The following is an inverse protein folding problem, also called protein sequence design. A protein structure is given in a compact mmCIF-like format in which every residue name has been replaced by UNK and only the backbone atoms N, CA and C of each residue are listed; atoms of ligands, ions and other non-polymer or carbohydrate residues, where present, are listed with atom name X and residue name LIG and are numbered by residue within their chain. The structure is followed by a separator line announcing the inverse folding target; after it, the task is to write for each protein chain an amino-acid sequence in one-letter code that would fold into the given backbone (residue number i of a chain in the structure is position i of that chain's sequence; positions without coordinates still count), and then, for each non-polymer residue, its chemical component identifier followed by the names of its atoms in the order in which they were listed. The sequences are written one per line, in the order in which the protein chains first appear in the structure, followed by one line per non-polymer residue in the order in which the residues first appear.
data_IF_708438645379
#
_entry.id   IF_708438645379
#
_cell.length_a   1.000
_cell.length_b   1.000
_cell.length_c   1.000
_cell.angle_alpha   90.00
_cell.angle_beta   90.00
_cell.angle_gamma   90.00
#
_symmetry.space_group_name_H-M   'P 1'
#
loop_
_entity.id
_entity.type
_entity.pdbx_description
1 polymer ?
#
# COMPACT_ATOMS: atom_id res chain seq x y z
N UNK A 1 -8.01 -18.34 -3.68
CA UNK A 1 -7.46 -17.47 -3.44
C UNK A 1 -6.48 -16.68 -4.97
N UNK A 2 -5.80 -17.99 -5.80
CA UNK A 2 -5.28 -17.49 -6.92
C UNK A 2 -6.32 -17.12 -7.70
N UNK A 3 -7.54 -17.56 -8.23
CA UNK A 3 -8.41 -17.13 -8.89
C UNK A 3 -9.09 -15.60 -8.75
N UNK A 4 -9.19 -15.60 -7.45
CA UNK A 4 -9.61 -14.12 -7.03
C UNK A 4 -8.48 -13.04 -7.18
N UNK A 5 -6.94 -13.35 -7.01
CA UNK A 5 -5.94 -12.25 -7.23
C UNK A 5 -6.25 -12.01 -8.99
N UNK A 6 -6.46 -13.44 -9.92
CA UNK A 6 -5.88 -12.78 -11.04
C UNK A 6 -7.19 -12.42 -11.75
N UNK A 7 -8.21 -12.64 -11.67
CA UNK A 7 -10.23 -11.78 -11.98
C UNK A 7 -9.99 -10.64 -11.35
N UNK A 8 -9.45 -10.35 -10.04
CA UNK A 8 -9.80 -9.59 -9.05
C UNK A 8 -8.86 -8.06 -9.92
N UNK A 9 -7.18 -8.26 -9.91
CA UNK A 9 -6.20 -7.51 -10.43
C UNK A 9 -7.04 -6.75 -11.91
N UNK A 10 -7.32 -7.90 -13.02
CA UNK A 10 -7.83 -7.51 -14.25
C UNK A 10 -8.66 -6.74 -14.65
N UNK A 11 -9.92 -7.35 -13.93
CA UNK A 11 -11.14 -6.88 -13.94
C UNK A 11 -11.57 -5.94 -12.71
N UNK A 12 -11.60 -5.98 -11.89
CA UNK A 12 -11.87 -5.08 -11.06
C UNK A 12 -10.98 -4.11 -10.09
N UNK A 13 -9.39 -4.15 -9.92
CA UNK A 13 -8.51 -3.63 -9.12
C UNK A 13 -8.29 -2.90 -10.74
N UNK A 14 -7.36 -3.56 -11.65
CA UNK A 14 -7.31 -2.41 -12.99
C UNK A 14 -7.93 -1.32 -13.44
N UNK A 15 -9.76 -1.63 -13.49
CA UNK A 15 -10.84 -0.83 -13.88
C UNK A 15 -10.54 0.22 -13.08
N UNK A 16 -10.53 0.08 -11.47
CA UNK A 16 -10.74 1.03 -10.23
C UNK A 16 -9.58 1.71 -10.55
N UNK A 17 -8.24 1.48 -10.48
CA UNK A 17 -7.67 2.13 -10.17
C UNK A 17 -7.13 2.93 -11.36
N UNK A 18 -7.15 2.66 -12.77
CA UNK A 18 -7.35 3.58 -14.04
C UNK A 18 -8.72 4.24 -13.52
N UNK A 19 -9.64 3.97 -13.24
CA UNK A 19 -10.90 4.67 -13.45
C UNK A 19 -11.08 6.16 -12.04
N UNK A 20 -10.35 5.68 -11.36
CA UNK A 20 -10.13 6.47 -10.35
C UNK A 20 -8.88 7.70 -10.74
N UNK A 21 -7.79 7.06 -11.42
CA UNK A 21 -6.81 7.91 -11.55
C UNK A 21 -7.17 8.87 -13.04
N UNK A 22 -7.75 8.24 -13.99
CA UNK A 22 -8.45 9.00 -15.22
C UNK A 22 -10.00 9.92 -14.92
N UNK A 23 -10.54 9.64 -14.01
CA UNK A 23 -11.44 10.51 -13.62
C UNK A 23 -10.81 11.51 -12.86
N UNK A 24 -10.22 11.61 -11.53
CA UNK A 24 -9.09 12.88 -11.14
C UNK A 24 -8.77 13.32 -12.26
N UNK A 25 -8.36 13.20 -13.07
CA UNK A 25 -7.36 13.83 -14.46
C UNK A 25 -8.22 14.69 -14.69
N UNK A 26 -9.04 14.13 -15.50
CA UNK A 26 -11.08 15.00 -16.00
C UNK A 26 -11.40 15.83 -14.60
N UNK A 27 -11.14 15.91 -13.91
CA UNK A 27 -11.45 16.73 -12.54
C UNK A 27 -10.31 17.70 -12.25
N UNK A 28 -8.84 18.25 -13.09
CA UNK A 28 -8.40 18.67 -12.80
C UNK A 28 -7.17 18.09 -11.67
N UNK A 29 -7.40 17.08 -11.60
CA UNK A 29 -6.26 16.38 -10.26
C UNK A 29 -6.73 16.54 -8.93
N UNK A 30 -8.50 16.80 -9.23
CA UNK A 30 -8.96 16.48 -7.55
C UNK A 30 -9.01 15.09 -7.29
N UNK A 31 -9.37 15.19 -5.95
CA UNK A 31 -9.15 14.01 -5.00
C UNK A 31 -10.85 12.93 -5.23
N UNK A 32 -10.69 11.80 -5.01
CA UNK A 32 -11.90 11.16 -5.21
C UNK A 32 -13.22 12.04 -4.34
N UNK A 33 -12.58 12.71 -3.15
CA UNK A 33 -13.49 13.07 -2.28
C UNK A 33 -14.56 13.62 -3.07
N UNK A 34 -13.71 15.04 -3.86
CA UNK A 34 -14.38 16.00 -4.70
C UNK A 34 -14.61 15.73 -5.75
N UNK A 35 -14.63 14.61 -6.49
CA UNK A 35 -15.12 13.98 -7.46
C UNK A 35 -16.74 13.42 -7.14
N UNK A 36 -16.95 13.30 -5.67
CA UNK A 36 -17.77 12.19 -5.02
C UNK A 36 -18.83 13.62 -4.92
N UNK A 37 -18.19 14.90 -4.35
CA UNK A 37 -19.17 16.16 -3.93
C UNK A 37 -19.73 16.42 -5.38
N UNK A 38 -18.88 16.81 -6.56
CA UNK A 38 -19.34 17.21 -7.88
C UNK A 38 -20.30 16.43 -8.41
N UNK A 39 -20.51 14.76 -8.16
CA UNK A 39 -21.44 13.47 -8.74
C UNK A 39 -22.37 13.32 -7.45
N UNK A 40 -22.21 13.12 -6.36
CA UNK A 40 -23.01 12.69 -5.56
C UNK A 40 -23.62 13.66 -4.35
N UNK A 41 -22.88 14.61 -3.98
CA UNK A 41 -23.05 16.20 -3.84
C UNK A 41 -22.43 16.26 -2.26
N UNK A 42 -22.74 17.52 -1.60
CA UNK A 42 -21.96 17.68 -0.33
C UNK A 42 -22.14 16.46 0.83
N UNK A 43 -23.42 15.82 0.99
CA UNK A 43 -23.00 14.96 2.02
C UNK A 43 -22.67 13.73 1.42
N UNK A 44 -22.32 13.43 0.61
CA UNK A 44 -21.60 12.16 0.03
C UNK A 44 -20.67 12.42 0.23
N UNK A 45 -19.78 13.71 -0.39
CA UNK A 45 -18.70 14.02 0.30
C UNK A 45 -17.94 13.59 1.90
N UNK A 46 -19.40 14.01 2.13
CA UNK A 46 -18.60 14.61 4.07
C UNK A 46 -18.70 12.89 4.67
N UNK A 47 -19.70 11.93 4.18
CA UNK A 47 -19.49 10.73 4.41
C UNK A 47 -17.90 9.64 4.04
N UNK A 48 -18.01 10.01 2.93
CA UNK A 48 -16.99 9.48 2.15
C UNK A 48 -15.73 9.89 2.98
N UNK A 49 -15.26 11.45 3.00
CA UNK A 49 -14.13 11.93 3.61
C UNK A 49 -13.90 11.40 5.37
N UNK A 50 -14.85 11.26 6.17
CA UNK A 50 -15.15 10.78 7.54
C UNK A 50 -14.68 9.09 7.37
N UNK A 51 -15.40 8.21 6.42
CA UNK A 51 -14.86 6.71 6.43
C UNK A 51 -13.53 6.62 5.46
N UNK A 52 -13.60 7.19 4.34
CA UNK A 52 -11.67 7.19 3.94
C UNK A 52 -10.72 7.84 5.17
N UNK A 53 -11.23 8.57 5.87
CA UNK A 53 -9.86 9.04 6.92
C UNK A 53 -9.92 8.01 8.17
N UNK A 54 -11.16 7.57 8.64
CA UNK A 54 -11.18 6.22 9.49
C UNK A 54 -10.12 5.30 9.28
N UNK A 55 -10.99 4.78 8.08
CA UNK A 55 -9.99 3.87 6.83
C UNK A 55 -8.23 4.04 6.94
N UNK A 56 -7.95 4.99 6.64
CA UNK A 56 -6.53 5.73 6.53
C UNK A 56 -5.86 5.43 7.85
N UNK A 57 -6.68 5.92 9.14
CA UNK A 57 -6.10 5.64 10.47
C UNK A 57 -5.76 3.98 10.40
N UNK A 58 -6.68 3.24 10.14
CA UNK A 58 -6.34 1.72 10.28
C UNK A 58 -5.34 1.14 9.02
N UNK A 59 -5.19 1.73 7.92
CA UNK A 59 -4.08 1.66 7.22
C UNK A 59 -2.92 1.80 7.65
N UNK A 60 -2.49 3.05 8.18
CA UNK A 60 -1.87 3.58 8.85
C UNK A 60 -0.96 2.39 10.31
N UNK A 61 -1.62 1.77 10.66
CA UNK A 61 -1.85 1.57 12.11
C UNK A 61 -1.04 -0.02 11.85
N UNK A 62 -1.51 -0.78 10.86
CA UNK A 62 -2.01 -2.02 10.13
C UNK A 62 0.06 -1.73 9.39
N UNK A 63 -0.10 -0.99 8.87
CA UNK A 63 1.44 -1.18 8.10
C UNK A 63 2.52 -0.88 9.25
N UNK A 64 2.24 0.40 10.29
CA UNK A 64 2.99 0.35 11.36
C UNK A 64 3.68 -0.74 12.37
N UNK A 65 2.83 -1.65 12.42
CA UNK A 65 2.64 -3.03 12.86
C UNK A 65 3.28 -4.01 11.95
N UNK A 66 3.00 -4.08 10.61
CA UNK A 66 3.81 -5.06 9.69
C UNK A 66 5.51 -4.76 9.93
N UNK A 67 5.74 -3.26 9.71
CA UNK A 67 7.10 -2.44 9.49
C UNK A 67 7.90 -3.09 10.28
N UNK A 68 7.36 -2.55 12.01
CA UNK A 68 7.82 -3.16 13.13
C UNK A 68 8.26 -4.68 13.25
N UNK A 69 7.12 -5.20 12.98
CA UNK A 69 7.59 -6.42 13.08
C UNK A 69 8.78 -7.01 12.32
N UNK A 70 8.39 -6.63 10.98
CA UNK A 70 9.77 -6.74 10.21
C UNK A 70 11.10 -6.16 10.50
N UNK A 71 10.98 -5.42 11.09
CA UNK A 71 12.05 -5.03 11.25
C UNK A 71 12.88 -5.60 12.74
N UNK A 72 11.91 -6.15 13.87
CA UNK A 72 12.44 -7.07 14.68
C UNK A 72 12.79 -8.44 14.31
N UNK A 73 12.13 -9.14 13.60
CA UNK A 73 12.59 -10.14 12.60
C UNK A 73 13.85 -10.36 11.91
N UNK A 74 13.97 -9.10 10.84
CA UNK A 74 15.10 -8.96 10.08
C UNK A 74 15.66 -7.47 10.58
N UNK A 75 16.58 -7.42 11.45
CA UNK A 75 17.31 -6.07 12.20
C UNK A 75 18.56 -5.38 11.27
N UNK A 76 18.99 -6.00 10.04
CA UNK A 76 19.65 -5.65 8.92
C UNK A 76 18.72 -4.86 8.16
N UNK A 77 18.00 -5.98 7.88
CA UNK A 77 16.61 -4.63 7.38
C UNK A 77 16.31 -2.97 8.08
N UNK A 78 15.94 -3.28 8.78
CA UNK A 78 15.96 -1.67 9.61
C UNK A 78 16.85 -1.20 9.73
N UNK A 79 18.48 -1.65 9.68
CA UNK A 79 19.43 -0.38 9.48
C UNK A 79 19.47 -0.21 8.08
N UNK A 80 19.14 -0.90 7.16
CA UNK A 80 19.52 -0.73 5.90
C UNK A 80 18.04 0.08 5.41
N UNK A 81 16.89 0.42 5.69
CA UNK A 81 16.14 1.44 5.35
C UNK A 81 15.86 2.72 6.56
N UNK A 82 16.84 2.54 7.73
CA UNK A 82 17.38 3.69 7.83
C UNK A 82 18.14 4.53 7.22
N UNK A 83 19.16 4.28 6.50
CA UNK A 83 20.09 4.21 5.85
C UNK A 83 19.85 5.07 4.42
N UNK A 84 18.31 4.24 4.12
CA UNK A 84 17.67 4.13 2.78
C UNK A 84 16.85 5.84 2.63
N UNK A 85 16.22 5.91 4.21
CA UNK A 85 16.16 7.27 4.00
C UNK A 85 16.63 8.27 3.95
N UNK A 86 17.60 8.45 4.55
CA UNK A 86 19.43 9.37 4.62
C UNK A 86 19.51 9.58 3.01
N UNK A 87 19.68 8.18 2.46
CA UNK A 87 20.23 8.18 0.87
C UNK A 87 18.98 9.04 -0.02
N UNK A 88 17.83 8.60 0.30
CA UNK A 88 16.92 9.42 -0.53
C UNK A 88 16.65 11.01 -0.47
N UNK A 89 16.85 11.57 0.83
CA UNK A 89 16.69 12.91 1.14
C UNK A 89 17.95 13.21 0.36
N UNK A 90 19.76 12.71 0.55
CA UNK A 90 20.53 13.17 -0.40
C UNK A 90 20.48 12.76 -2.10
N UNK A 91 19.78 11.96 -2.41
CA UNK A 91 19.08 11.67 -4.24
C UNK A 91 18.54 13.30 -4.64
N UNK A 92 17.53 13.29 -3.38
CA UNK A 92 16.41 13.96 -4.03
C UNK A 92 17.22 15.61 -3.95
N UNK A 93 18.36 15.97 -2.89
CA UNK A 93 18.64 17.31 -3.30
C UNK A 93 19.46 17.42 -4.22
N UNK A 94 20.43 16.28 -4.50
CA UNK A 94 21.59 16.66 -5.67
C UNK A 94 20.64 16.47 -6.78
N UNK A 95 19.75 15.89 -7.32
CA UNK A 95 18.99 16.08 -8.40
C UNK A 95 17.90 17.41 -8.48
N UNK A 96 17.31 17.38 -7.35
CA UNK A 96 16.37 18.90 -7.39
C UNK A 96 17.10 19.86 -7.52
N UNK A 97 18.30 20.33 -6.38
CA UNK A 97 18.23 21.82 -6.32
C UNK A 97 20.28 21.57 -6.67
N UNK A 98 20.76 20.64 -6.60
CA UNK A 98 21.97 20.60 -7.32
C UNK A 98 22.30 20.15 -8.58
N UNK A 99 21.32 20.15 -9.31
CA UNK A 99 21.14 20.08 -10.68
C UNK A 99 21.86 18.24 -11.44
N UNK A 100 22.11 17.81 -10.39
CA UNK A 100 22.64 15.87 -10.97
C UNK A 100 21.48 16.01 -11.57
N UNK A 101 22.10 14.81 -12.98
CA UNK A 101 21.82 14.59 -13.94
C UNK A 101 20.78 13.66 -13.26
N UNK A 102 19.69 13.15 -13.76
CA UNK A 102 19.32 11.66 -13.21
C UNK A 102 19.83 10.37 -13.32
N UNK A 103 20.14 10.46 -14.35
CA UNK A 103 20.80 9.04 -14.79
C UNK A 103 21.79 8.75 -13.94
N UNK A 104 22.67 10.13 -14.12
CA UNK A 104 23.95 9.83 -13.29
C UNK A 104 23.58 9.53 -11.53
N UNK A 105 22.53 10.45 -11.05
CA UNK A 105 22.26 10.30 -10.09
C UNK A 105 21.71 9.21 -9.65
N UNK A 106 20.97 7.68 -10.83
CA UNK A 106 20.16 6.96 -10.61
C UNK A 106 21.27 5.62 -10.49
N UNK A 107 22.13 6.01 -11.33
CA UNK A 107 23.45 4.70 -11.26
C UNK A 107 24.40 4.96 -9.48
N UNK A 108 24.32 6.35 -9.22
CA UNK A 108 25.05 6.55 -7.96
C UNK A 108 23.90 5.95 -6.46
N UNK A 109 23.32 6.41 -6.95
CA UNK A 109 21.81 5.63 -6.03
C UNK A 109 21.98 4.63 -5.98
N UNK A 110 21.55 3.82 -6.99
CA UNK A 110 21.28 2.11 -6.77
C UNK A 110 22.78 1.75 -6.14
N UNK A 111 23.88 2.06 -6.52
CA UNK A 111 25.36 1.80 -6.10
C UNK A 111 25.19 1.91 -4.25
N UNK A 112 24.66 2.99 -3.96
CA UNK A 112 24.62 3.52 -2.56
C UNK A 112 23.41 2.61 -2.17
N UNK A 113 22.26 2.09 -2.92
CA UNK A 113 21.53 1.08 -2.32
C UNK A 113 22.30 -0.18 -1.73
N UNK A 114 23.01 -0.93 -2.78
CA UNK A 114 24.22 -1.96 -2.28
C UNK A 114 24.40 -1.81 -1.49
N UNK A 115 25.21 -0.49 -1.08
CA UNK A 115 26.11 -0.21 0.34
C UNK A 115 25.52 -0.18 1.25
N UNK A 116 24.44 0.43 1.48
CA UNK A 116 23.43 0.51 2.50
C UNK A 116 22.66 -0.97 3.04
N UNK A 117 22.45 -1.60 2.05
CA UNK A 117 22.19 -3.05 2.71
C UNK A 117 23.50 -4.26 3.29
N UNK A 118 24.44 -3.96 2.19
CA UNK A 118 25.87 -4.52 3.30
C UNK A 118 26.12 -3.85 5.07
N UNK A 119 25.99 -2.44 5.01
CA UNK A 119 25.94 -1.74 6.09
C UNK A 119 24.67 -2.70 6.73
N UNK A 120 23.57 -2.88 6.65
CA UNK A 120 22.96 -3.29 7.34
C UNK A 120 23.15 -4.63 7.84
N UNK A 121 23.99 -5.74 7.18
CA UNK A 121 24.25 -6.62 7.01
C UNK A 121 25.45 -6.96 8.09
N UNK A 122 26.04 -5.51 8.20
CA UNK A 122 27.59 -5.65 9.06
C UNK A 122 26.80 -5.09 10.26
N UNK A 123 26.02 -4.25 10.17
CA UNK A 123 26.04 -3.69 11.92
C UNK A 123 23.74 -3.50 11.97
N UNK A 124 23.40 -4.79 11.97
CA UNK A 124 22.21 -5.15 12.67
C UNK A 124 21.67 -4.10 13.69
N UNK A 125 20.46 -3.87 13.29
CA UNK A 125 19.60 -2.75 14.82
C UNK A 125 18.60 -3.25 15.75
N UNK A 126 18.93 -3.73 17.14
CA UNK A 126 18.18 -4.68 17.39
C UNK A 126 16.85 -3.67 18.51
N UNK A 127 16.09 -3.30 18.32
CA UNK A 127 15.20 -2.92 19.24
C UNK A 127 13.75 -3.70 19.22
N UNK A 128 12.70 -3.51 20.12
CA UNK A 128 11.82 -4.03 20.38
C UNK A 128 10.29 -3.44 19.39
N UNK A 129 9.81 -3.86 19.33
CA UNK A 129 8.53 -3.80 18.29
C UNK A 129 8.11 -2.35 19.34
N UNK A 130 7.58 -2.09 20.07
CA UNK A 130 7.40 -1.21 20.67
C UNK A 130 7.76 0.56 20.65
N UNK A 131 9.43 0.23 20.35
CA UNK A 131 10.20 0.75 20.38
C UNK A 131 10.41 1.46 18.98
N UNK A 132 10.15 0.34 17.50
CA UNK A 132 10.10 0.83 16.10
C UNK A 132 8.83 1.14 16.11
N UNK A 133 7.79 1.00 16.78
CA UNK A 133 6.69 1.82 16.65
C UNK A 133 6.69 3.22 16.72
N UNK A 134 7.26 3.51 17.87
CA UNK A 134 7.51 5.11 18.23
C UNK A 134 8.52 5.76 17.20
N UNK A 135 9.88 4.65 16.90
CA UNK A 135 10.54 5.55 15.53
C UNK A 135 9.77 5.99 14.81
N UNK A 136 9.13 4.90 14.45
CA UNK A 136 8.07 5.30 12.95
C UNK A 136 6.81 6.02 13.00
N UNK A 137 6.21 6.35 14.21
CA UNK A 137 5.23 7.73 14.28
C UNK A 137 6.16 9.06 14.14
N UNK A 138 7.62 8.66 14.93
CA UNK A 138 7.86 10.28 14.63
C UNK A 138 8.32 10.23 13.11
N UNK A 139 9.17 9.00 12.84
CA UNK A 139 9.00 9.61 11.19
C UNK A 139 8.22 10.01 10.49
N UNK A 140 7.00 9.25 10.26
CA UNK A 140 5.86 9.65 9.42
C UNK A 140 5.01 10.89 9.90
N UNK A 141 5.36 11.52 10.90
CA UNK A 141 5.19 12.26 11.23
C UNK A 141 5.63 13.97 10.39
N UNK A 142 7.20 13.43 10.46
CA UNK A 142 8.17 14.27 9.73
C UNK A 142 7.73 13.86 8.69
N UNK A 143 7.66 12.94 7.93
CA UNK A 143 7.32 12.67 6.43
C UNK A 143 6.50 13.34 5.99
N UNK A 144 5.34 13.35 6.39
CA UNK A 144 3.75 14.07 6.26
C UNK A 144 4.11 15.58 5.88
N UNK A 145 4.85 16.45 6.57
CA UNK A 145 5.17 17.53 6.47
C UNK A 145 5.68 17.73 5.78
N UNK A 146 7.34 17.37 6.11
CA UNK A 146 8.08 17.73 4.42
C UNK A 146 7.42 17.54 2.85
N UNK A 147 7.93 18.59 2.00
CA UNK A 147 8.22 18.78 1.11
C UNK A 147 8.13 17.17 0.10
N UNK A 148 7.09 17.25 -0.51
CA UNK A 148 6.76 15.68 -1.35
C UNK A 148 8.77 15.25 -2.10
N UNK A 149 9.01 16.67 -2.79
CA UNK A 149 10.80 16.21 -3.58
C UNK A 149 11.36 16.18 -3.26
N UNK A 150 11.50 16.21 -1.72
CA UNK A 150 12.85 16.08 -0.55
C UNK A 150 12.66 14.64 -0.28
N UNK A 151 11.75 13.53 0.16
CA UNK A 151 11.65 12.47 0.70
C UNK A 151 11.46 11.50 0.04
N UNK A 152 9.75 11.98 -0.64
CA UNK A 152 8.60 10.37 -1.05
C UNK A 152 9.16 10.59 -2.62
N UNK A 153 9.48 11.26 -3.10
CA UNK A 153 9.68 11.15 -4.87
C UNK A 153 11.23 10.27 -4.86
N UNK A 154 11.75 10.74 -4.40
CA UNK A 154 13.63 10.32 -4.66
C UNK A 154 13.44 8.68 -3.82
N UNK A 155 12.51 8.89 -2.56
CA UNK A 155 12.54 7.03 -1.92
C UNK A 155 11.85 6.04 -2.75
N UNK A 156 10.58 6.46 -3.28
CA UNK A 156 9.56 5.98 -3.85
C UNK A 156 10.33 5.26 -5.57
N UNK A 157 10.76 6.50 -6.14
CA UNK A 157 11.79 6.42 -7.40
C UNK A 157 13.10 5.34 -6.83
N UNK A 158 13.86 5.00 -6.13
CA UNK A 158 14.75 4.35 -5.66
C UNK A 158 14.11 2.94 -5.03
N UNK A 159 13.16 3.11 -4.56
CA UNK A 159 12.37 1.66 -4.22
C UNK A 159 12.27 0.99 -4.85
N UNK A 160 11.61 1.68 -6.54
CA UNK A 160 10.97 1.34 -7.19
C UNK A 160 11.84 -0.01 -8.55
N UNK A 161 13.35 0.46 -7.90
CA UNK A 161 14.32 -0.23 -8.73
C UNK A 161 14.37 -1.56 -7.62
N UNK A 162 14.36 -1.93 -6.15
CA UNK A 162 14.07 -2.66 -5.40
C UNK A 162 13.03 -3.83 -5.54
N UNK A 163 11.95 -3.56 -6.15
CA UNK A 163 10.46 -4.26 -6.22
C UNK A 163 10.79 -4.54 -7.77
N UNK A 164 11.24 -4.11 -8.91
CA UNK A 164 11.17 -4.82 -10.00
C UNK A 164 12.84 -5.81 -9.88
N UNK A 165 13.09 -5.46 -9.34
CA UNK A 165 14.43 -6.51 -9.24
C UNK A 165 14.04 -7.64 -7.79
N UNK A 166 13.10 -7.63 -7.46
CA UNK A 166 12.57 -8.78 -6.90
C UNK A 166 11.62 -9.50 -7.11
N UNK A 167 10.43 -8.75 -7.91
CA UNK A 167 9.79 -9.65 -8.88
C UNK A 167 10.80 -10.43 -9.64
N UNK A 168 11.66 -9.83 -11.00
CA UNK A 168 12.23 -10.61 -11.49
C UNK A 168 13.06 -11.86 -10.91
N UNK A 169 13.87 -11.50 -9.84
CA UNK A 169 14.46 -12.70 -9.47
C UNK A 169 13.39 -13.46 -8.17
N UNK A 170 12.34 -13.19 -8.13
CA UNK A 170 11.18 -14.18 -7.35
C UNK A 170 10.68 -15.13 -9.05
N UNK A 171 10.03 -14.15 -9.78
CA UNK A 171 9.60 -14.96 -10.81
C UNK A 171 11.23 -15.83 -11.57
N UNK A 172 11.97 -15.65 -11.92
CA UNK A 172 13.40 -16.55 -12.35
C UNK A 172 13.84 -17.32 -10.82
N UNK A 173 13.70 -17.29 -10.18
CA UNK A 173 13.48 -18.54 -8.97
C UNK A 173 12.53 -18.83 -9.03
N UNK A 174 11.85 -19.10 -9.36
CA UNK A 174 10.00 -19.84 -9.74
C UNK A 174 9.92 -20.54 -10.48
N UNK A 175 10.87 -19.69 -11.72
CA UNK A 175 11.36 -20.88 -13.28
C UNK A 175 11.87 -21.97 -13.20
N UNK A 176 13.10 -21.48 -12.27
CA UNK A 176 14.02 -22.44 -12.28
C UNK A 176 14.17 -23.72 -11.03
N UNK A 177 13.71 -23.31 -9.67
CA UNK A 177 13.69 -23.70 -8.60
C UNK A 177 12.51 -25.38 -8.91
N UNK A 178 11.18 -24.06 -9.04
CA UNK A 178 10.02 -25.41 -9.49
C UNK A 178 9.02 -25.60 -8.19
N UNK A 179 8.95 -24.42 -7.67
CA UNK A 179 8.79 -25.33 -5.63
C UNK A 179 7.63 -26.38 -6.08
N UNK A 180 7.78 -27.37 -5.32
CA UNK A 180 6.59 -27.86 -5.02
C UNK A 180 5.48 -27.42 -4.25
N UNK A 181 4.43 -27.30 -4.32
CA UNK A 181 3.40 -26.87 -3.43
C UNK A 181 2.90 -27.56 -1.99
N UNK A 182 2.97 -27.30 -0.81
CA UNK A 182 2.61 -28.13 0.12
C UNK A 182 1.69 -27.70 0.70
N UNK A 183 1.09 -26.43 0.35
CA UNK A 183 -0.91 -26.77 0.77
C UNK A 183 -1.50 -27.10 -0.75
N UNK A 184 -2.31 -27.75 0.27
CA UNK A 184 -3.72 -28.28 -1.32
C UNK A 184 -4.24 -27.17 -1.88
N UNK A 185 -4.24 -27.27 -3.17
CA UNK A 185 -5.01 -26.04 -4.00
C UNK A 185 -7.04 -25.93 -3.34
N UNK A 186 -7.34 -26.69 -2.85
CA UNK A 186 -8.65 -26.39 -2.37
C UNK A 186 -8.61 -26.82 -0.85
N UNK A 187 -9.31 -26.53 -0.13
CA UNK A 187 -9.32 -27.00 1.41
C UNK A 187 -10.72 -27.06 1.35
N UNK A 188 -11.59 -25.94 1.92
CA UNK A 188 -12.85 -26.55 2.34
C UNK A 188 -13.71 -24.80 2.19
N UNK A 189 -15.12 -24.06 2.32
CA UNK A 189 -15.68 -23.38 2.22
C UNK A 189 -15.34 -22.60 3.62
N UNK A 190 -15.33 -23.25 4.79
CA UNK A 190 -14.95 -22.81 5.66
C UNK A 190 -13.88 -23.01 6.57
N UNK A 191 -12.58 -22.97 6.62
CA UNK A 191 -11.39 -23.41 6.67
C UNK A 191 -11.82 -23.31 8.73
N UNK A 192 -12.35 -22.65 9.27
CA UNK A 192 -12.42 -22.70 10.74
C UNK A 192 -13.62 -23.95 11.24
N UNK A 193 -14.15 -24.41 10.27
CA UNK A 193 -15.89 -25.56 10.79
C UNK A 193 -16.45 -24.92 11.08
N UNK A 194 -16.54 -23.62 11.58
CA UNK A 194 -17.68 -23.18 12.74
C UNK A 194 -18.46 -22.37 12.05
N UNK A 195 -18.35 -21.60 10.85
CA UNK A 195 -19.30 -20.68 10.31
C UNK A 195 -18.48 -19.35 10.77
N UNK A 196 -17.06 -19.32 11.62
CA UNK A 196 -16.55 -17.55 11.56
C UNK A 196 -15.55 -17.35 10.88
N UNK A 197 -15.54 -18.22 9.65
CA UNK A 197 -14.48 -17.57 8.67
C UNK A 197 -14.98 -18.46 7.33
N UNK A 198 -16.16 -18.18 6.88
CA UNK A 198 -16.37 -18.58 5.61
C UNK A 198 -15.84 -18.00 4.10
N UNK A 199 -15.50 -18.95 3.49
CA UNK A 199 -14.60 -18.53 1.98
C UNK A 199 -15.73 -17.12 1.24
N UNK A 200 -16.73 -17.08 1.30
CA UNK A 200 -17.18 -16.05 1.17
C UNK A 200 -18.04 -15.39 2.26
N UNK A 201 -17.95 -14.11 2.58
CA UNK A 201 -16.78 -12.93 2.24
C UNK A 201 -15.21 -12.95 2.05
N UNK A 202 -15.06 -13.81 3.27
CA UNK A 202 -13.63 -13.50 4.18
C UNK A 202 -12.26 -13.58 3.61
N UNK A 203 -12.77 -14.32 2.25
CA UNK A 203 -11.61 -14.72 1.38
C UNK A 203 -11.31 -13.19 0.33
N UNK A 204 -12.14 -12.78 -0.15
CA UNK A 204 -12.46 -11.19 -1.43
C UNK A 204 -11.82 -10.19 -0.24
N UNK A 205 -12.13 -10.13 1.26
CA UNK A 205 -12.23 -9.09 2.09
C UNK A 205 -10.11 -9.47 2.59
N UNK A 206 -10.27 -11.07 3.11
CA UNK A 206 -8.92 -10.67 3.63
C UNK A 206 -7.71 -10.26 2.62
N UNK A 207 -7.69 -10.75 1.02
CA UNK A 207 -7.05 -10.44 -0.14
C UNK A 207 -7.15 -8.77 0.05
N UNK A 208 -6.99 -7.96 0.32
CA UNK A 208 -7.02 -6.72 0.44
C UNK A 208 -6.44 -5.86 -0.44
N UNK A 209 -5.51 -5.96 -1.63
CA UNK A 209 -4.86 -5.16 -2.45
C UNK A 209 -4.70 -6.04 -3.17
N UNK A 210 -3.93 -7.37 -3.63
CA UNK A 210 -3.63 -7.80 -4.85
C UNK A 210 -4.41 -8.32 -5.30
N UNK A 211 -6.08 -7.60 -5.37
CA UNK A 211 -7.04 -8.04 -6.52
C UNK A 211 -7.69 -6.59 -6.43
N UNK A 212 -8.03 -6.03 -5.45
CA UNK A 212 -8.90 -5.06 -5.55
C UNK A 212 -8.20 -3.83 -4.54
N UNK A 213 -7.83 -2.76 -4.02
CA UNK A 213 -7.88 -2.02 -3.32
C UNK A 213 -8.43 -0.40 -3.57
N UNK A 214 -9.13 0.12 -2.10
CA UNK A 214 -9.81 1.06 -2.10
C UNK A 214 -8.69 2.10 -1.83
N UNK A 215 -7.58 1.94 -1.20
CA UNK A 215 -6.34 3.44 -0.93
C UNK A 215 -6.23 3.06 -2.41
N UNK A 216 -6.04 2.73 -3.40
CA UNK A 216 -5.51 2.86 -4.62
C UNK A 216 -6.10 3.94 -5.07
N UNK A 217 -7.42 4.16 -4.82
CA UNK A 217 -8.48 5.58 -5.10
C UNK A 217 -7.82 6.56 -4.88
N UNK A 218 -7.48 6.71 -3.27
CA UNK A 218 -6.90 8.00 -2.98
C UNK A 218 -5.73 7.99 -2.97
N UNK A 219 -5.06 7.52 -3.27
CA UNK A 219 -3.23 7.37 -3.88
C UNK A 219 -3.26 8.28 -5.38
N UNK A 220 -3.97 7.80 -6.27
CA UNK A 220 -4.56 7.71 -8.04
C UNK A 220 -4.99 9.07 -7.92
N UNK A 221 -5.90 9.58 -7.25
CA UNK A 221 -6.29 10.69 -7.38
C UNK A 221 -6.07 11.64 -5.95
N UNK A 222 -5.17 11.70 -5.36
CA UNK A 222 -4.48 12.69 -3.68
C UNK A 222 -3.18 12.85 -4.54
N UNK A 223 -2.38 12.07 -5.08
CA UNK A 223 -0.64 12.10 -5.36
C UNK A 223 -0.70 11.84 -6.68
N UNK A 224 -0.93 10.43 -7.47
CA UNK A 224 -0.53 10.13 -8.74
C UNK A 224 -0.63 11.03 -10.04
N UNK A 225 -2.13 11.68 -9.53
CA UNK A 225 -2.92 12.38 -10.83
C UNK A 225 -2.01 13.85 -11.08
N UNK A 226 -1.51 14.14 -9.64
CA UNK A 226 -0.62 15.32 -10.38
C UNK A 226 0.76 15.35 -10.54
N UNK A 227 1.27 13.94 -10.33
CA UNK A 227 3.04 13.61 -11.03
C UNK A 227 2.70 13.27 -12.56
N UNK A 228 1.79 13.01 -13.01
CA UNK A 228 1.45 12.74 -14.11
C UNK A 228 2.22 13.59 -15.70
N UNK A 229 3.11 13.43 -16.06
CA UNK A 229 3.44 14.38 -16.87
C UNK A 229 2.46 14.14 -18.85
N UNK A 230 1.85 13.10 -18.72
CA UNK A 230 0.66 13.04 -20.01
C UNK A 230 -0.67 12.25 -19.67
N UNK A 231 -1.68 12.63 -19.81
CA UNK A 231 -2.74 11.93 -19.94
C UNK A 231 -2.84 10.68 -20.35
N UNK A 232 -2.09 10.42 -21.36
CA UNK A 232 -1.60 8.78 -22.53
C UNK A 232 -0.83 8.18 -21.67
N UNK A 233 -0.44 7.99 -20.47
CA UNK A 233 0.35 7.85 -19.86
C UNK A 233 -0.50 6.88 -18.37
N UNK A 234 -1.98 7.40 -18.16
CA UNK A 234 -2.82 7.31 -17.37
C UNK A 234 -2.99 5.84 -17.34
N UNK A 235 -3.29 4.95 -18.33
CA UNK A 235 -3.48 4.01 -18.60
C UNK A 235 -2.63 2.69 -18.05
N UNK A 236 -1.57 3.46 -18.53
CA UNK A 236 -0.29 2.12 -17.76
C UNK A 236 0.06 2.31 -16.71
N UNK A 237 -0.16 3.73 -16.16
CA UNK A 237 0.20 3.66 -14.54
C UNK A 237 -0.99 3.49 -13.60
N UNK A 238 -2.60 3.69 -14.11
CA UNK A 238 -3.28 3.40 -13.19
C UNK A 238 -3.79 1.57 -13.49
N UNK A 239 -3.79 1.06 -14.36
CA UNK A 239 -4.09 -0.14 -14.75
C UNK A 239 -3.23 -1.23 -14.83
N UNK A 240 -1.99 -0.22 -15.60
CA UNK A 240 -0.57 -1.57 -15.61
C UNK A 240 0.27 -1.78 -14.19
N UNK A 241 0.04 -0.87 -12.87
CA UNK A 241 0.95 -0.86 -11.86
C UNK A 241 -0.23 -2.13 -11.03
N UNK A 242 -1.55 -1.91 -11.44
CA UNK A 242 -2.48 -3.15 -10.37
C UNK A 242 -2.11 -4.48 -11.07
N UNK A 243 -2.08 -4.59 -12.25
CA UNK A 243 -1.59 -5.91 -12.92
C UNK A 243 0.00 -6.54 -12.06
N UNK A 244 0.54 -5.41 -12.14
CA UNK A 244 2.01 -5.25 -11.29
C UNK A 244 1.85 -6.45 -10.04
N UNK A 245 0.96 -5.60 -9.17
CA UNK A 245 1.02 -5.81 -8.04
C UNK A 245 0.17 -7.31 -8.19
N UNK A 246 -0.87 -7.85 -8.87
CA UNK A 246 -1.22 -9.12 -9.06
C UNK A 246 -0.17 -9.95 -9.18
N UNK A 247 0.66 -9.65 -10.02
CA UNK A 247 1.59 -10.30 -10.19
C UNK A 247 3.00 -11.22 -8.96
N UNK A 248 2.43 -9.61 -7.97
CA UNK A 248 3.42 -9.76 -6.74
C UNK A 248 2.80 -10.46 -5.88
N UNK A 249 1.18 -10.35 -5.62
CA UNK A 249 0.29 -11.11 -5.28
C UNK A 249 0.67 -12.67 -5.76
N UNK A 250 0.48 -13.09 -7.00
CA UNK A 250 0.19 -14.74 -7.51
C UNK A 250 2.29 -14.85 -6.64
N UNK A 251 2.83 -14.34 -6.82
CA UNK A 251 4.49 -14.59 -6.57
C UNK A 251 4.24 -14.99 -5.00
N UNK A 252 3.67 -14.38 -4.23
CA UNK A 252 3.09 -14.62 -2.41
C UNK A 252 2.20 -15.75 -2.23
N UNK A 253 1.39 -15.94 -2.62
CA UNK A 253 0.56 -17.24 -3.19
C UNK A 253 2.05 -18.63 -3.26
N UNK A 254 2.40 -18.27 -4.44
CA UNK A 254 3.28 -19.19 -4.19
C UNK A 254 4.34 -19.85 -2.94
N UNK A 255 5.13 -18.52 -2.10
CA UNK A 255 6.14 -18.51 -1.82
C UNK A 255 5.14 -19.12 -0.53
N UNK A 256 4.07 -18.75 -0.06
CA UNK A 256 3.01 -19.58 0.99
C UNK A 256 3.32 -20.64 0.70
N UNK A 257 2.55 -21.43 -0.38
CA UNK A 257 2.07 -22.97 -0.74
C UNK A 257 3.54 -23.10 -0.87
N UNK A 258 4.04 -22.89 -0.66
CA UNK A 258 5.70 -24.04 -1.11
C UNK A 258 6.18 -23.93 0.34
N UNK A 259 5.83 -22.70 1.30
CA UNK A 259 6.47 -23.08 3.09
C UNK A 259 5.79 -24.14 3.63
N UNK A 260 4.24 -23.86 3.31
CA UNK A 260 3.45 -24.65 3.46
C UNK A 260 3.71 -25.57 5.33
N UNK A 261 2.57 -26.11 6.05
CA UNK A 261 2.97 -27.20 7.09
C UNK A 261 2.95 -26.40 8.44
N UNK A 262 4.16 -27.23 9.30
CA UNK A 262 4.44 -26.54 10.55
C UNK A 262 5.50 -25.18 10.54
N UNK A 263 6.07 -24.87 8.82
CA UNK A 263 7.47 -24.33 9.14
C UNK A 263 6.48 -23.17 8.96
N UNK A 264 5.15 -22.85 8.18
CA UNK A 264 4.60 -21.56 7.92
C UNK A 264 4.18 -20.93 9.27
N UNK A 265 3.67 -21.91 10.08
CA UNK A 265 3.06 -21.30 11.62
C UNK A 265 4.04 -20.66 12.29
N UNK A 266 5.50 -21.60 12.36
CA UNK A 266 6.69 -21.03 12.84
C UNK A 266 6.71 -19.79 12.44
N UNK A 267 6.90 -18.98 10.76
CA UNK A 267 7.72 -18.32 11.01
C UNK A 267 6.56 -17.26 10.70
N UNK A 268 5.35 -17.39 10.42
CA UNK A 268 4.25 -16.75 11.10
C UNK A 268 4.01 -15.76 12.47
N UNK A 269 4.49 -16.71 13.66
CA UNK A 269 5.10 -16.86 15.10
C UNK A 269 6.14 -15.68 14.85
N UNK A 270 7.36 -16.17 14.43
CA UNK A 270 9.09 -15.45 14.46
C UNK A 270 8.65 -14.25 13.23
N UNK A 271 7.68 -13.60 13.01
CA UNK A 271 7.89 -12.21 12.05
C UNK A 271 7.42 -12.30 11.24
N UNK A 272 5.63 -13.01 10.82
CA UNK A 272 4.71 -12.54 10.49
C UNK A 272 5.23 -12.53 8.86
N UNK A 273 3.56 -12.41 8.27
CA UNK A 273 3.65 -12.58 6.66
C UNK A 273 4.89 -12.37 5.81
N UNK A 274 5.57 -10.95 6.50
CA UNK A 274 6.90 -10.88 5.68
C UNK A 274 7.71 -11.54 5.52
N UNK A 275 7.90 -12.56 6.92
CA UNK A 275 9.21 -13.25 7.18
C UNK A 275 8.83 -14.73 6.53
N UNK A 276 7.33 -14.92 6.10
CA UNK A 276 7.03 -16.69 5.31
C UNK A 276 7.23 -15.69 3.89
N UNK A 277 6.91 -14.59 3.38
CA UNK A 277 6.93 -14.47 2.16
C UNK A 277 9.01 -14.21 1.77
N UNK A 278 9.95 -13.64 2.44
CA UNK A 278 10.88 -13.81 2.53
C UNK A 278 11.73 -14.87 2.53
N UNK A 279 11.52 -15.59 3.48
CA UNK A 279 11.47 -17.46 3.30
C UNK A 279 11.82 -18.00 1.98
N UNK A 280 10.41 -17.96 1.72
CA UNK A 280 9.63 -18.49 0.19
C UNK A 280 10.99 -17.79 -0.97
N UNK A 281 10.42 -16.90 -0.87
CA UNK A 281 11.26 -16.11 -2.14
C UNK A 281 12.59 -16.09 -2.24
N UNK A 282 13.21 -16.03 -0.25
CA UNK A 282 14.93 -16.30 -0.34
C UNK A 282 15.32 -17.51 -0.86
N UNK A 283 14.35 -18.72 -0.52
CA UNK A 283 14.64 -19.78 -1.25
C UNK A 283 14.55 -20.32 -2.59
N UNK A 284 13.64 -19.80 -3.44
CA UNK A 284 13.88 -19.66 -5.05
C UNK A 284 15.18 -18.93 -5.94
N UNK A 285 15.79 -17.94 -4.88
CA UNK A 285 16.53 -17.29 -5.21
C UNK A 285 18.04 -17.98 -4.95
N UNK A 286 17.83 -19.13 -4.15
CA UNK A 286 19.03 -19.42 -4.16
C UNK A 286 19.73 -20.54 -5.69
N UNK A 287 18.81 -20.61 -6.47
CA UNK A 287 18.84 -21.28 -7.74
C UNK A 287 20.02 -20.40 -8.90
N UNK A 288 19.45 -18.93 -8.20
CA UNK A 288 19.82 -17.77 -8.92
C UNK A 288 21.40 -17.71 -8.22
N UNK A 289 22.34 -18.23 -7.85
CA UNK A 289 23.34 -17.84 -6.97
C UNK A 289 23.87 -17.38 -5.73
N UNK A 290 22.21 -17.02 -5.56
CA UNK A 290 22.09 -16.14 -4.05
C UNK A 290 22.38 -17.11 -2.91
N UNK A 291 23.12 -16.56 -1.95
CA UNK A 291 23.33 -17.66 -0.81
C UNK A 291 21.95 -17.10 0.11
N UNK A 292 21.18 -17.62 0.80
CA UNK A 292 20.01 -17.73 1.34
C UNK A 292 19.55 -16.38 2.43
N UNK A 293 20.63 -16.01 3.39
CA UNK A 293 20.39 -14.69 4.23
C UNK A 293 20.54 -13.92 3.57
N UNK A 294 20.97 -13.41 2.24
CA UNK A 294 22.03 -12.51 1.46
C UNK A 294 19.87 -12.16 0.86
N UNK A 295 19.74 -13.56 -0.13
CA UNK A 295 18.20 -13.25 -0.33
C UNK A 295 17.29 -13.01 0.49
N UNK A 296 17.19 -13.74 1.33
CA UNK A 296 15.82 -13.40 2.96
C UNK A 296 15.91 -11.91 3.14
N UNK A 297 17.26 -11.34 3.15
CA UNK A 297 17.14 -10.33 3.79
C UNK A 297 17.35 -9.13 2.89
N UNK A 298 17.29 -9.69 1.66
CA UNK A 298 17.10 -8.10 0.12
C UNK A 298 15.37 -8.05 -0.21
N UNK A 299 14.89 -9.44 -0.06
CA UNK A 299 13.43 -9.55 0.23
C UNK A 299 12.74 -8.90 1.48
N UNK A 300 12.95 -9.42 2.54
CA UNK A 300 12.58 -8.36 3.86
C UNK A 300 13.15 -6.82 4.22
N UNK A 301 13.79 -6.43 3.33
CA UNK A 301 13.86 -4.91 3.10
C UNK A 301 13.54 -4.03 1.77
N UNK A 302 12.65 -4.76 0.84
CA UNK A 302 12.17 -4.70 -0.20
C UNK A 302 11.25 -4.01 0.28
N UNK A 303 10.14 -5.24 1.12
CA UNK A 303 9.14 -4.94 1.77
C UNK A 303 8.97 -4.20 2.75
N UNK A 304 9.75 -3.87 3.43
CA UNK A 304 9.91 -2.84 4.60
C UNK A 304 9.60 -1.90 4.02
N UNK A 305 10.70 -1.56 3.09
CA UNK A 305 11.16 -0.16 2.39
C UNK A 305 8.96 0.52 1.42
N UNK A 306 9.04 -1.22 0.78
CA UNK A 306 7.45 -0.46 0.27
C UNK A 306 6.46 -0.47 1.12
N UNK A 307 6.48 -0.98 2.51
CA UNK A 307 5.57 -0.73 3.51
C UNK A 307 5.75 0.37 4.34
N UNK A 308 6.42 0.90 4.46
CA UNK A 308 7.14 2.51 4.56
C UNK A 308 6.77 3.72 3.74
N UNK A 309 6.86 3.11 2.75
CA UNK A 309 6.44 4.56 1.34
C UNK A 309 4.72 4.22 1.82
N UNK A 310 4.13 2.89 1.84
CA UNK A 310 2.48 3.48 2.44
C UNK A 310 2.34 3.97 3.34
N UNK A 311 2.90 3.81 3.94
CA UNK A 311 3.02 4.44 5.57
C UNK A 311 2.95 6.15 5.62
N UNK A 312 3.82 6.52 4.82
CA UNK A 312 4.12 8.08 4.27
C UNK A 312 3.11 8.44 3.73
N UNK A 313 2.74 8.15 3.03
CA UNK A 313 1.74 8.00 1.45
C UNK A 313 0.00 8.17 2.00
N UNK A 314 -0.05 6.97 3.05
CA UNK A 314 -1.04 6.75 3.88
C UNK A 314 -1.38 8.32 4.83
N UNK A 315 -0.38 8.73 5.63
CA UNK A 315 -0.22 9.66 7.05
C UNK A 315 -0.81 11.27 6.12
N UNK A 316 0.22 10.99 5.05
CA UNK A 316 -0.18 12.37 4.01
C UNK A 316 -1.64 12.43 3.35
N UNK A 317 -2.06 11.38 3.35
CA UNK A 317 -3.40 11.53 2.30
C UNK A 317 -4.74 11.85 3.79
N UNK A 318 -4.21 11.11 4.93
CA UNK A 318 -5.16 10.84 6.48
C UNK A 318 -4.88 12.35 6.27
N UNK A 319 -3.75 13.22 6.90
CA UNK A 319 -3.54 14.65 7.06
C UNK A 319 -4.60 15.29 6.02
N UNK A 320 -4.53 14.98 4.95
CA UNK A 320 -4.85 16.35 3.68
C UNK A 320 -6.54 15.73 3.95
N UNK A 321 -7.44 14.70 4.22
CA UNK A 321 -8.75 14.46 4.08
C UNK A 321 -9.01 15.02 5.83
N UNK A 322 -8.01 14.67 6.46
CA UNK A 322 -8.54 15.69 7.98
C UNK A 322 -8.66 17.22 7.89
N UNK A 323 -7.44 17.53 7.34
CA UNK A 323 -7.76 19.41 6.80
C UNK A 323 -9.21 19.46 5.96
N UNK A 324 -9.48 18.64 5.20
CA UNK A 324 -10.61 19.14 4.02
C UNK A 324 -11.95 18.85 4.58
N UNK A 325 -11.62 18.42 6.10
CA UNK A 325 -13.65 17.82 6.79
C UNK A 325 -13.14 19.22 7.34
N UNK A 326 -12.15 19.80 7.87
CA UNK A 326 -12.37 20.92 8.56
C UNK A 326 -12.42 22.23 8.24
N UNK A 327 -11.97 22.25 7.09
CA UNK A 327 -11.69 23.57 6.11
C UNK A 327 -13.02 24.07 5.40
N UNK A 328 -14.16 25.25 5.96
CA UNK A 328 -15.14 26.14 5.85
C UNK A 328 -14.69 26.74 4.60
N UNK A 329 -15.45 27.07 3.31
CA UNK A 329 -15.42 27.30 2.14
C UNK A 329 -16.38 29.03 2.62
N UNK A 330 -15.72 29.86 2.21
CA UNK A 330 -16.44 31.15 2.57
C UNK A 330 -17.68 31.13 0.79
N UNK A 331 -19.00 30.79 0.90
CA UNK A 331 -19.87 31.07 -0.09
C UNK A 331 -19.96 32.11 -0.86
N UNK A 332 -19.28 33.04 -0.41
CA UNK A 332 -19.42 34.31 -1.00
C UNK A 332 -18.21 34.84 -2.16
N UNK A 333 -16.79 34.34 -0.95
CA UNK A 333 -15.64 34.78 -1.80
C UNK A 333 -15.02 33.39 -1.96
N UNK A 334 -15.56 32.24 -2.07
CA UNK A 334 -14.68 30.72 -2.30
C UNK A 334 -13.44 30.69 -1.65
N UNK A 335 -13.35 31.58 -1.14
CA UNK A 335 -12.12 31.44 -0.39
C UNK A 335 -11.72 30.10 1.01
N UNK A 336 -11.05 29.51 1.07
CA UNK A 336 -11.08 28.43 2.19
C UNK A 336 -10.50 29.37 3.75
N UNK A 337 -11.11 29.18 4.71
CA UNK A 337 -11.10 30.05 5.80
C UNK A 337 -10.11 28.93 7.06
N UNK A 338 -9.20 28.22 6.68
CA UNK A 338 -8.33 27.83 7.80
C UNK A 338 -8.65 27.77 9.87
N UNK A 339 -8.97 26.75 10.24
CA UNK A 339 -8.53 26.89 11.87
C UNK A 339 -7.63 26.36 12.59
N UNK A 340 -7.69 26.19 13.81
CA UNK A 340 -6.25 25.17 14.40
C UNK A 340 -6.50 23.81 13.96
N UNK A 341 -7.60 23.49 13.68
CA UNK A 341 -7.77 22.11 12.86
C UNK A 341 -6.96 21.91 11.28
N UNK A 342 -7.23 22.86 10.95
CA UNK A 342 -6.40 22.75 9.19
C UNK A 342 -5.18 22.93 8.99
N UNK A 343 -4.75 23.34 10.28
CA UNK A 343 -2.99 23.42 10.58
C UNK A 343 -2.21 22.10 10.05
N UNK A 344 -1.31 22.14 9.31
CA UNK A 344 -0.87 21.00 8.86
C UNK A 344 -0.05 19.90 9.82
N UNK A 345 0.79 20.50 11.07
CA UNK A 345 1.16 20.33 12.42
C UNK A 345 0.27 19.83 13.08
N UNK A 346 -0.68 20.02 13.84
CA UNK A 346 -1.85 19.92 14.36
C UNK A 346 -2.55 18.23 13.64
N UNK A 347 -2.85 18.63 12.24
CA UNK A 347 -3.60 17.37 11.78
C UNK A 347 -2.31 16.13 11.56
N UNK A 348 -1.36 16.69 11.49
CA UNK A 348 -0.73 15.36 11.08
C UNK A 348 -0.50 14.54 12.86
N UNK A 349 -0.25 15.36 13.62
CA UNK A 349 -0.42 15.24 15.19
C UNK A 349 -1.40 14.18 15.24
N UNK A 350 -2.63 14.71 14.90
CA UNK A 350 -3.94 14.08 15.59
C UNK A 350 -3.64 12.75 14.65
N UNK A 351 -3.60 12.22 13.83
CA UNK A 351 -3.72 11.58 12.71
C UNK A 351 -2.48 10.39 12.98
N UNK A 352 -1.22 10.59 13.40
CA UNK A 352 -0.03 10.22 13.96
C UNK A 352 -0.60 9.20 15.16
N UNK A 353 -0.80 10.25 15.93
CA UNK A 353 -1.21 9.62 17.67
C UNK A 353 -2.59 8.57 17.51
N UNK A 354 -3.68 8.80 16.59
CA UNK A 354 -4.67 8.36 16.90
C UNK A 354 -4.61 6.49 15.93
N UNK A 355 -3.42 7.14 15.03
CA UNK A 355 -3.23 5.41 14.38
C UNK A 355 -2.34 4.80 15.25
N UNK A 356 -1.64 5.45 15.73
CA UNK A 356 -0.01 5.02 16.92
C UNK A 356 -0.98 4.14 17.63
N UNK A 357 -1.79 5.01 18.96
CA UNK A 357 -2.53 4.40 19.28
C UNK A 357 -3.24 2.92 19.21
N UNK A 358 -3.46 2.60 17.93
CA UNK A 358 -4.25 1.94 17.07
C UNK A 358 -3.38 0.85 16.68
N UNK A 359 -2.25 1.20 16.35
CA UNK A 359 -0.96 0.36 15.71
C UNK A 359 -0.52 -0.42 17.23
N UNK A 360 -0.65 -0.45 18.43
CA UNK A 360 -0.24 -1.22 19.13
C UNK A 360 -1.30 -2.07 19.97
N UNK A 361 -2.25 -2.37 19.20
CA UNK A 361 -3.27 -3.59 19.10
C UNK A 361 -2.31 -4.99 18.18
N UNK A 362 -3.11 -5.76 18.11
CA UNK A 362 -2.87 -7.00 17.34
C UNK A 362 -3.26 -6.43 16.22
N UNK A 363 -2.20 -7.30 15.43
CA UNK A 363 -2.40 -7.22 13.71
C UNK A 363 -3.49 -8.35 13.10
N UNK A 364 -3.60 -9.05 14.18
CA UNK A 364 -4.70 -10.57 13.59
C UNK A 364 -5.88 -9.70 13.92
N UNK A 365 -6.50 -8.55 14.99
CA UNK A 365 -7.47 -7.87 15.01
C UNK A 365 -7.80 -7.06 13.90
N UNK A 366 -7.03 -5.58 13.17
CA UNK A 366 -6.53 -4.85 12.92
C UNK A 366 -6.69 -5.65 11.17
N UNK A 367 -6.53 -6.54 10.61
CA UNK A 367 -6.12 -6.77 9.29
C UNK A 367 -7.40 -7.24 8.58
N UNK A 368 -8.60 -7.69 9.48
CA UNK A 368 -9.91 -7.74 8.92
C UNK A 368 -10.58 -6.59 8.72
N UNK A 369 -10.28 -5.81 9.66
CA UNK A 369 -11.19 -4.36 9.67
C UNK A 369 -10.93 -3.64 8.16
N UNK A 370 -8.92 -3.81 8.04
CA UNK A 370 -8.59 -2.84 6.88
C UNK A 370 -8.75 -3.64 6.13
N UNK A 371 -9.50 -4.93 5.43
CA UNK A 371 -9.65 -5.59 4.55
C UNK A 371 -10.40 -4.77 4.31
N UNK A 372 -12.22 -4.97 5.17
CA UNK A 372 -13.30 -4.87 5.17
C UNK A 372 -13.45 -3.66 4.47
N UNK A 373 -13.06 -2.61 5.39
CA UNK A 373 -12.59 -0.71 5.14
C UNK A 373 -12.19 -0.66 3.68
N UNK A 374 -11.17 -0.95 3.42
CA UNK A 374 -10.19 -0.47 2.52
C UNK A 374 -11.28 -1.55 0.93
N UNK A 375 -12.21 -2.48 1.01
CA UNK A 375 -12.77 -2.74 0.26
C UNK A 375 -13.81 -2.36 -0.30
N UNK A 376 -15.08 -1.63 1.29
CA UNK A 376 -15.81 -0.78 0.72
C UNK A 376 -15.69 0.75 0.00
N UNK A 377 -14.10 1.16 0.79
CA UNK A 377 -13.38 2.23 -0.44
C UNK A 377 -13.72 2.15 -1.72
N UNK A 378 -13.12 0.82 -2.26
CA UNK A 378 -13.13 0.73 -3.66
C UNK A 378 -14.42 0.75 -4.15
N UNK A 379 -15.67 0.29 -3.23
CA UNK A 379 -16.56 0.23 -3.58
C UNK A 379 -17.40 1.45 -3.81
N UNK A 380 -17.08 2.52 -3.20
CA UNK A 380 -17.69 3.33 -3.10
C UNK A 380 -16.68 4.48 -3.84
N UNK A 381 -15.37 4.13 -4.14
CA UNK A 381 -14.73 5.27 -5.49
C UNK A 381 -15.44 4.23 -6.90
N UNK A 382 -15.39 3.21 -7.37
CA UNK A 382 -15.89 2.98 -8.19
C UNK A 382 -17.82 3.34 -8.21
N UNK A 383 -18.61 3.76 -7.29
CA UNK A 383 -19.38 3.93 -7.19
C UNK A 383 -19.62 5.89 -7.89
N UNK A 384 -18.81 6.40 -7.53
CA UNK A 384 -18.34 7.45 -8.12
C UNK A 384 -17.86 8.11 -9.69
N UNK A 385 -16.83 7.13 -10.26
CA UNK A 385 -16.45 6.85 -11.16
C UNK A 385 -17.72 6.39 -12.14
N UNK A 386 -18.43 5.54 -11.84
CA UNK A 386 -19.41 5.04 -12.58
C UNK A 386 -20.21 6.10 -12.79
N UNK A 387 -20.72 7.55 -11.50
CA UNK A 387 -22.16 8.07 -11.52
C UNK A 387 -21.07 9.17 -13.06
N UNK A 388 -20.24 9.78 -12.67
CA UNK A 388 -19.46 10.04 -13.43
C UNK A 388 -19.34 9.80 -14.87
N UNK A 389 -18.86 8.51 -15.25
CA UNK A 389 -18.78 8.19 -16.65
C UNK A 389 -20.84 8.01 -17.09
N UNK A 390 -21.21 8.19 -16.45
CA UNK A 390 -22.90 8.09 -16.77
C UNK A 390 -23.13 9.61 -17.25
N UNK A 391 -22.26 10.48 -16.30
CA UNK A 391 -23.03 12.03 -16.65
C UNK A 391 -22.34 12.50 -17.80
N UNK A 392 -21.13 12.01 -17.95
CA UNK A 392 -20.70 12.32 -19.78
C UNK A 392 -20.98 11.31 -21.11
N UNK A 393 -22.44 10.41 -20.27
CA UNK A 393 -22.80 9.83 -21.82
C UNK A 393 -22.28 8.53 -22.17
N UNK A 394 -21.04 7.85 -21.32
CA UNK A 394 -20.39 6.53 -21.40
C UNK A 394 -21.03 5.48 -20.86
N UNK A 395 -20.66 4.39 -21.22
CA UNK A 395 -20.97 3.32 -20.71
C UNK A 395 -20.12 2.76 -19.79
N UNK A 396 -20.66 2.70 -18.31
CA UNK A 396 -20.56 2.25 -17.40
C UNK A 396 -21.01 0.78 -16.70
N UNK A 397 -21.18 -0.37 -17.33
CA UNK A 397 -21.01 -1.35 -16.90
C UNK A 397 -20.29 -2.10 -16.63
N UNK A 398 -18.59 -1.82 -16.71
CA UNK A 398 -17.75 -2.43 -16.58
C UNK A 398 -17.32 -1.75 -15.58
N UNK A 399 -17.74 -0.86 -14.60
CA UNK A 399 -17.07 -0.10 -13.52
C UNK A 399 -18.64 -0.72 -12.44
N UNK A 400 -19.61 -0.52 -12.97
CA UNK A 400 -21.01 -1.05 -12.05
C UNK A 400 -20.73 -2.22 -11.62
N UNK A 401 -20.79 -3.24 -12.35
CA UNK A 401 -20.33 -4.87 -12.12
C UNK A 401 -19.23 -5.43 -10.33
N UNK A 402 -17.84 -4.91 -10.56
CA UNK A 402 -17.42 -4.69 -9.62
C UNK A 402 -17.29 -3.81 -8.56
N UNK A 403 -18.53 -3.23 -8.53
CA UNK A 403 -19.03 -2.08 -7.56
C UNK A 403 -20.15 -2.81 -6.84
N UNK A 404 -20.89 -3.35 -7.68
CA UNK A 404 -22.39 -4.28 -6.90
C UNK A 404 -21.64 -5.73 -6.32
N UNK A 405 -20.77 -6.23 -6.70
CA UNK A 405 -19.97 -7.43 -6.33
C UNK A 405 -19.43 -7.03 -5.06
N UNK A 406 -18.49 -5.97 -5.05
CA UNK A 406 -17.80 -5.15 -3.72
C UNK A 406 -18.68 -5.34 -2.44
N UNK A 407 -19.71 -4.00 -2.96
CA UNK A 407 -20.54 -3.84 -1.89
C UNK A 407 -21.61 -5.18 -1.40
N UNK A 408 -21.76 -6.14 -1.56
CA UNK A 408 -22.13 -7.11 -1.56
C UNK A 408 -21.15 -8.01 -0.35
N UNK A 409 -20.07 -7.90 -1.32
CA UNK A 409 -18.45 -8.66 -0.21
C UNK A 409 -18.91 -7.62 0.89
N UNK A 410 -18.31 -6.88 0.63
CA UNK A 410 -17.88 -6.07 1.99
C UNK A 410 -18.93 -5.88 3.18
N UNK A 411 -20.45 -5.30 2.55
CA UNK A 411 -21.59 -5.28 3.85
C UNK A 411 -21.41 -6.83 4.83
N UNK A 412 -21.67 -8.03 3.82
CA UNK A 412 -21.76 -9.25 4.37
C UNK A 412 -20.47 -9.26 5.53
N UNK A 413 -19.29 -8.52 4.91
CA UNK A 413 -18.11 -9.25 5.47
C UNK A 413 -18.34 -8.37 7.16
N UNK A 414 -18.48 -7.07 6.82
CA UNK A 414 -18.80 -6.32 8.11
C UNK A 414 -19.79 -6.51 9.05
N UNK A 415 -20.63 -7.29 8.49
CA UNK A 415 -21.81 -7.99 9.14
C UNK A 415 -21.14 -9.25 10.14
N UNK A 416 -20.19 -9.51 10.16
CA UNK A 416 -19.37 -10.80 10.32
C UNK A 416 -18.48 -10.94 11.37
N UNK A 417 -17.71 -9.22 10.83
CA UNK A 417 -17.00 -9.12 12.39
C UNK A 417 -17.38 -8.42 13.44
#
# INVERSE_FOLDING_TARGET
VMLWILIGSIFFGGVHDFGALYSSIRFDGKTIGQIIDATLGKSGKFLFSIFAYVTLLVVIAAFANIVAATFVASPQAATASLLFIVLAVIFGFSVYRCGLSLGVGTVIGVIMLVVAIAIGNMYPLHLSKNVWVCILMVYIFVASIAPVWILLQPRDYLNSFLLYACIAFALLGIAIYQPSMQLPAFTTFDPSGKGTNPMFPMLFVTVACGAISGFHSLVSSGTTSKQLDSEGNAKLIGYGSMLLEGVLAVVAVVAVGYVGGDKLTELLKNGGPVNVFADGVGTFMTKLGFSFGVAKGFVALTISAFAMTTLDTATRLGRFIFQELFTKVDPKTGEAQGNVLTNPFVATLITVVLSGYMSLGSYLTIWPIFGAANQLLAALSLLAVGVWLKSVGRDNLMVLIPMAFMFCVTLVALAQI
#
